data_IF_095597646896
#
_entry.id   IF_095597646896
#
_cell.length_a   1.000
_cell.length_b   1.000
_cell.length_c   1.000
_cell.angle_alpha   90.00
_cell.angle_beta   90.00
_cell.angle_gamma   90.00
#
_symmetry.space_group_name_H-M   'P 1'
#
loop_
_entity.id
_entity.type
_entity.pdbx_description
1 polymer ?
#
# COMPACT_ATOMS: atom_id res chain seq x y z
N UNK A 1 0.56 1.57 -22.48
CA UNK A 1 -0.40 2.05 -21.01
C UNK A 1 -0.09 2.12 -19.88
N UNK A 2 0.72 3.08 -19.04
CA UNK A 2 0.75 3.35 -17.81
C UNK A 2 -0.55 3.92 -17.13
N UNK A 3 -0.92 3.31 -16.28
CA UNK A 3 -2.13 3.45 -15.45
C UNK A 3 -1.93 3.36 -13.76
N UNK A 4 -2.22 4.60 -13.33
CA UNK A 4 -2.12 4.55 -11.75
C UNK A 4 -3.76 4.85 -11.11
N UNK A 5 -3.97 3.48 -10.58
CA UNK A 5 -5.37 3.20 -10.25
C UNK A 5 -5.43 3.82 -8.86
N UNK A 6 -5.09 4.54 -8.46
CA UNK A 6 -4.83 6.03 -6.85
C UNK A 6 -6.30 5.54 -6.19
N UNK A 7 -6.86 4.29 -6.15
CA UNK A 7 -7.74 3.80 -5.24
C UNK A 7 -7.71 2.20 -5.27
N UNK A 8 -7.11 1.99 -4.56
CA UNK A 8 -7.03 0.05 -4.47
C UNK A 8 -7.74 -0.16 -3.03
N UNK A 9 -8.38 -0.75 -3.16
CA UNK A 9 -9.79 -1.73 -2.18
C UNK A 9 -9.72 -3.03 -1.98
N UNK A 10 -10.32 -3.28 -1.06
CA UNK A 10 -11.07 -4.76 -1.35
C UNK A 10 -12.26 -4.48 -1.89
N UNK A 11 -13.05 -3.70 -1.71
CA UNK A 11 -14.63 -3.18 -2.89
C UNK A 11 -13.63 -3.37 -4.03
N UNK A 12 -13.11 -2.81 -4.61
CA UNK A 12 -12.13 -2.74 -5.85
C UNK A 12 -11.56 -4.03 -6.81
N UNK A 13 -11.25 -4.61 -5.53
CA UNK A 13 -11.59 -6.41 -6.06
C UNK A 13 -12.12 -7.23 -6.18
N UNK A 14 -12.42 -7.66 -7.24
CA UNK A 14 -13.05 -8.49 -7.95
C UNK A 14 -13.16 -10.09 -8.05
N UNK A 15 -13.80 -10.71 -8.30
CA UNK A 15 -13.45 -12.11 -8.82
C UNK A 15 -14.46 -12.66 -9.52
N UNK A 16 -14.06 -13.32 -11.32
CA UNK A 16 -15.42 -14.11 -11.74
C UNK A 16 -14.46 -15.40 -12.13
N UNK A 17 -15.62 -16.64 -12.69
CA UNK A 17 -15.36 -17.67 -13.25
C UNK A 17 -14.84 -17.37 -14.69
N UNK A 18 -13.68 -17.91 -15.11
CA UNK A 18 -13.75 -18.16 -16.80
C UNK A 18 -14.71 -18.95 -17.38
N UNK A 19 -14.64 -19.25 -18.68
CA UNK A 19 -14.96 -20.04 -19.62
C UNK A 19 -14.99 -21.64 -19.00
N UNK A 20 -13.33 -21.91 -18.33
CA UNK A 20 -13.26 -23.35 -17.99
C UNK A 20 -13.13 -23.41 -16.12
N UNK A 21 -14.46 -22.15 -15.60
CA UNK A 21 -14.45 -22.56 -14.42
C UNK A 21 -13.10 -22.48 -13.51
N UNK A 22 -12.06 -21.18 -13.89
CA UNK A 22 -10.95 -20.74 -13.26
C UNK A 22 -11.62 -19.13 -12.61
N UNK A 23 -11.05 -19.21 -10.69
CA UNK A 23 -11.07 -18.03 -10.48
C UNK A 23 -10.00 -16.77 -10.92
N UNK A 24 -10.92 -15.85 -11.74
CA UNK A 24 -9.92 -14.78 -12.37
C UNK A 24 -10.34 -13.48 -11.91
N UNK A 25 -8.89 -12.39 -11.35
CA UNK A 25 -8.98 -11.60 -10.47
C UNK A 25 -9.80 -10.36 -11.28
N UNK A 26 -10.13 -9.53 -10.92
CA UNK A 26 -11.18 -8.40 -11.91
C UNK A 26 -10.90 -7.29 -11.08
N UNK A 27 -9.93 -6.32 -11.17
CA UNK A 27 -10.02 -4.80 -10.72
C UNK A 27 -11.13 -4.00 -11.33
N UNK A 28 -11.26 -2.94 -10.57
CA UNK A 28 -12.37 -2.04 -10.67
C UNK A 28 -12.39 -1.03 -9.93
N UNK A 29 -13.08 0.18 -10.59
CA UNK A 29 -12.82 1.11 -9.67
C UNK A 29 -12.11 2.38 -10.22
N UNK A 30 -12.00 2.64 -11.51
CA UNK A 30 -11.01 3.54 -12.31
C UNK A 30 -11.58 4.38 -12.33
N UNK A 31 -12.42 5.21 -11.51
CA UNK A 31 -12.87 6.53 -11.53
C UNK A 31 -11.68 7.27 -11.21
N UNK A 32 -10.63 7.26 -9.86
CA UNK A 32 -9.88 7.87 -9.62
C UNK A 32 -8.33 8.08 -10.68
N UNK A 33 -8.45 6.79 -11.71
CA UNK A 33 -7.44 6.28 -12.54
C UNK A 33 -6.80 7.51 -13.56
N UNK A 34 -5.38 7.71 -13.51
CA UNK A 34 -5.24 8.42 -14.50
C UNK A 34 -3.57 8.03 -15.23
N UNK A 35 -3.60 8.64 -16.90
CA UNK A 35 -2.53 7.72 -17.97
C UNK A 35 -1.42 8.91 -16.76
N UNK A 36 -0.52 8.32 -16.31
CA UNK A 36 1.12 8.78 -15.95
C UNK A 36 1.59 9.59 -16.56
N UNK A 37 1.23 10.31 -18.25
CA UNK A 37 1.46 10.97 -19.27
C UNK A 37 0.45 12.60 -18.83
N UNK A 38 -0.48 12.47 -18.17
CA UNK A 38 -1.77 13.20 -18.14
C UNK A 38 -1.47 13.64 -16.09
N UNK A 39 -0.63 12.73 -15.65
CA UNK A 39 -0.14 13.39 -14.05
C UNK A 39 -0.25 14.79 -13.57
N UNK A 40 1.22 15.28 -14.70
CA UNK A 40 1.52 16.53 -14.14
C UNK A 40 1.02 17.65 -14.51
N UNK A 41 -0.08 17.43 -14.92
CA UNK A 41 -1.23 18.51 -15.27
C UNK A 41 -2.29 19.14 -14.18
N UNK A 42 -2.23 17.97 -12.91
CA UNK A 42 -3.44 17.67 -12.06
C UNK A 42 -3.19 18.77 -11.00
N UNK A 43 -4.66 19.41 -10.30
CA UNK A 43 -4.34 20.11 -8.78
C UNK A 43 -3.64 18.89 -7.46
N UNK A 44 -2.77 19.31 -7.11
CA UNK A 44 -1.88 18.84 -5.88
C UNK A 44 -3.00 18.21 -4.94
N UNK A 45 -4.26 18.55 -4.80
CA UNK A 45 -5.35 18.47 -3.48
C UNK A 45 -5.47 17.03 -4.28
N UNK A 46 -5.69 16.93 -5.59
CA UNK A 46 -5.70 15.26 -6.25
C UNK A 46 -4.84 14.41 -6.13
N UNK A 47 -4.05 14.85 -5.42
CA UNK A 47 -2.78 13.21 -5.27
C UNK A 47 -3.19 12.48 -4.04
N UNK A 48 -3.89 13.40 -2.47
CA UNK A 48 -4.21 12.56 -1.85
C UNK A 48 -5.47 12.06 -1.95
N UNK A 49 -6.08 11.52 -2.46
CA UNK A 49 -7.13 10.51 -3.10
C UNK A 49 -7.11 9.06 -2.70
N UNK A 50 -8.05 8.41 -2.91
CA UNK A 50 -8.23 6.98 -2.44
C UNK A 50 -8.83 6.82 -0.80
N UNK A 51 -8.99 5.38 -0.78
CA UNK A 51 -9.88 5.07 0.78
C UNK A 51 -8.96 4.82 1.91
N UNK A 52 -8.99 6.05 2.49
CA UNK A 52 -7.77 6.12 4.04
C UNK A 52 -6.68 5.46 4.35
N UNK A 53 -7.69 4.23 4.60
CA UNK A 53 -6.64 3.09 5.49
C UNK A 53 -5.61 2.48 4.22
N UNK A 54 -5.88 2.56 3.00
CA UNK A 54 -5.03 1.43 1.78
C UNK A 54 -3.87 3.36 1.20
N UNK A 55 -4.01 4.20 1.59
CA UNK A 55 -3.43 5.29 1.23
C UNK A 55 -1.99 5.57 1.46
N UNK A 56 -1.10 5.25 0.49
CA UNK A 56 0.68 5.18 0.92
C UNK A 56 1.14 6.43 2.07
N UNK A 57 1.92 5.74 2.44
CA UNK A 57 2.64 7.01 3.67
C UNK A 57 2.73 8.00 3.48
N UNK A 58 3.57 8.14 2.10
CA UNK A 58 3.83 9.56 1.74
C UNK A 58 2.92 10.35 0.85
N UNK A 59 1.89 9.53 0.07
CA UNK A 59 0.62 10.82 0.60
C UNK A 59 0.31 11.32 1.86
N UNK A 60 0.16 10.70 2.74
CA UNK A 60 -0.46 10.95 3.78
C UNK A 60 0.50 12.08 4.92
N UNK A 61 1.44 12.26 4.77
CA UNK A 61 3.35 12.72 5.36
C UNK A 61 2.91 13.89 5.31
N UNK A 62 2.15 14.69 4.05
CA UNK A 62 2.47 15.89 3.83
C UNK A 62 1.92 16.67 4.80
N UNK A 63 2.74 17.80 5.04
CA UNK A 63 2.43 18.94 6.48
C UNK A 63 1.66 19.96 6.04
N UNK A 64 1.91 20.59 5.03
CA UNK A 64 1.46 21.92 4.64
C UNK A 64 0.09 21.62 3.80
N UNK A 65 -0.54 20.10 3.17
CA UNK A 65 -1.35 19.86 2.69
C UNK A 65 -1.13 19.61 1.23
N UNK A 66 0.17 19.40 0.92
CA UNK A 66 0.51 19.21 -0.63
C UNK A 66 0.71 17.52 -0.58
N UNK A 67 0.53 16.71 -0.92
CA UNK A 67 0.46 15.39 -0.72
C UNK A 67 2.03 15.57 -2.23
N UNK A 68 2.59 14.78 -2.38
CA UNK A 68 3.47 14.20 -4.06
C UNK A 68 3.16 14.13 -4.92
N UNK A 69 3.69 13.80 -5.70
CA UNK A 69 2.67 13.28 -7.65
C UNK A 69 2.35 11.82 -6.84
N UNK A 70 1.54 11.15 -7.25
CA UNK A 70 1.05 9.89 -6.80
C UNK A 70 1.68 8.69 -7.89
N UNK A 71 2.47 7.97 -7.07
CA UNK A 71 3.71 7.01 -8.14
C UNK A 71 3.03 5.73 -8.20
N UNK A 72 3.45 5.10 -8.79
CA UNK A 72 3.30 3.23 -9.47
C UNK A 72 3.54 2.57 -8.02
N UNK A 73 4.66 2.75 -7.52
CA UNK A 73 4.96 2.41 -6.30
C UNK A 73 3.80 2.89 -4.78
N UNK A 74 2.87 3.87 -4.87
CA UNK A 74 2.22 4.10 -4.03
C UNK A 74 0.58 3.23 -4.15
N UNK A 75 0.36 2.68 -5.37
CA UNK A 75 -0.42 1.85 -5.79
C UNK A 75 -0.17 0.31 -5.16
N UNK A 76 1.36 -0.01 -5.55
CA UNK A 76 1.85 -1.14 -4.89
C UNK A 76 1.92 -0.98 -3.63
N UNK A 77 1.93 -0.42 -2.99
CA UNK A 77 2.00 -0.28 -0.90
C UNK A 77 0.34 -0.47 -1.33
N UNK A 78 -0.55 0.33 -1.35
CA UNK A 78 -1.87 0.39 -1.32
C UNK A 78 -2.13 -1.37 -1.45
N UNK A 79 -1.82 -1.71 -2.22
CA UNK A 79 -2.14 -3.25 -2.90
C UNK A 79 -1.59 -4.24 -1.65
N UNK A 80 -0.32 -3.87 -1.23
CA UNK A 80 0.24 -4.84 0.18
C UNK A 80 -0.80 -4.36 1.11
N UNK A 81 -1.38 -3.09 1.30
CA UNK A 81 -2.62 -2.87 2.73
C UNK A 81 -3.62 -3.63 2.09
N UNK A 82 -3.77 -4.15 0.95
CA UNK A 82 -5.61 -4.43 0.49
C UNK A 82 -5.03 -5.82 0.93
N UNK A 83 -3.90 -6.55 0.96
CA UNK A 83 -3.61 -8.35 1.28
C UNK A 83 -3.48 -8.17 2.87
N UNK A 84 -3.11 -7.20 3.22
CA UNK A 84 -2.92 -7.01 4.95
C UNK A 84 -4.46 -6.64 5.87
N UNK A 85 -5.34 -6.37 5.04
CA UNK A 85 -6.38 -6.19 5.51
C UNK A 85 -7.22 -7.61 5.09
N UNK A 86 -7.21 -8.27 3.52
CA UNK A 86 -7.78 -9.54 3.61
C UNK A 86 -7.17 -10.69 4.25
N UNK A 87 -6.17 -10.61 5.06
CA UNK A 87 -5.20 -11.46 5.19
C UNK A 87 -5.71 -11.45 7.32
N UNK A 88 -6.19 -10.42 7.52
CA UNK A 88 -6.49 -10.16 8.67
C UNK A 88 -8.25 -9.66 9.22
N UNK A 89 -8.81 -10.15 8.24
CA UNK A 89 -10.34 -9.75 7.92
C UNK A 89 -11.04 -10.48 8.73
N UNK A 90 -10.84 -11.72 9.10
CA UNK A 90 -11.82 -11.72 10.46
C UNK A 90 -12.03 -12.11 11.79
N UNK A 91 -10.71 -11.18 12.00
CA UNK A 91 -10.28 -10.26 12.85
C UNK A 91 -11.14 -9.23 12.92
N UNK A 92 -11.51 -8.42 12.75
CA UNK A 92 -12.41 -7.35 12.21
C UNK A 92 -13.99 -7.77 12.81
N UNK A 93 -14.86 -8.96 12.03
CA UNK A 93 -15.87 -9.36 12.25
C UNK A 93 -16.20 -9.91 13.62
N UNK A 94 -14.75 -10.68 14.43
CA UNK A 94 -15.15 -11.18 15.52
C UNK A 94 -14.44 -9.96 16.68
N UNK A 95 -15.60 -9.46 17.40
CA UNK A 95 -15.87 -8.07 17.98
C UNK A 95 -14.24 -8.16 19.40
N UNK A 96 -13.95 -8.91 19.08
CA UNK A 96 -13.19 -9.64 20.32
C UNK A 96 -11.36 -9.30 20.33
N UNK A 97 -10.88 -8.70 19.00
CA UNK A 97 -9.82 -8.43 19.02
C UNK A 97 -9.51 -6.78 18.35
N UNK A 98 -9.42 -6.54 20.08
CA UNK A 98 -8.77 -5.08 20.17
C UNK A 98 -7.82 -4.40 18.94
N UNK A 99 -6.99 -4.67 18.81
CA UNK A 99 -5.13 -5.11 18.57
C UNK A 99 -5.09 -5.46 17.12
N UNK A 100 -5.88 -4.99 16.00
CA UNK A 100 -5.16 -5.46 14.16
C UNK A 100 -4.88 -4.06 14.78
N UNK A 101 -3.65 -3.51 14.24
CA UNK A 101 -2.93 -2.09 13.30
C UNK A 101 -4.05 -1.67 12.63
N UNK A 102 -4.94 -2.19 11.30
CA UNK A 102 -5.33 -1.90 10.67
C UNK A 102 -7.10 -1.55 10.93
N UNK A 103 -7.37 -2.36 12.16
CA UNK A 103 -8.80 -1.65 12.58
C UNK A 103 -8.60 0.08 13.20
N UNK A 104 -7.27 0.08 13.90
CA UNK A 104 -6.83 1.31 14.04
C UNK A 104 -6.89 2.25 12.67
N UNK A 105 -6.41 2.18 11.46
CA UNK A 105 -6.56 2.83 10.22
C UNK A 105 -7.55 2.99 9.83
N UNK A 106 -8.72 2.27 10.07
CA UNK A 106 -10.17 2.57 9.66
C UNK A 106 -10.34 3.62 10.20
N UNK A 107 -9.97 3.72 11.59
CA UNK A 107 -11.00 5.06 12.44
C UNK A 107 -10.40 6.28 11.39
N UNK A 108 -11.24 7.06 12.05
CA UNK A 108 -11.76 8.44 10.99
C UNK A 108 -11.27 9.72 12.27
N UNK A 109 -10.95 9.17 13.28
CA UNK A 109 -9.91 10.27 14.82
C UNK A 109 -8.66 10.44 14.46
N UNK A 110 -7.96 9.72 13.48
CA UNK A 110 -6.30 9.98 13.43
C UNK A 110 -6.71 11.20 11.96
N UNK A 111 -5.55 11.84 12.37
CA UNK A 111 -5.32 13.17 10.77
C UNK A 111 -4.47 11.97 9.84
N UNK A 112 -4.33 12.89 8.82
CA UNK A 112 -3.92 12.22 8.01
C UNK A 112 -2.15 11.67 8.02
N UNK A 113 -1.26 12.39 9.00
CA UNK A 113 -0.20 12.22 9.39
C UNK A 113 -0.19 11.61 10.84
N UNK A 114 -0.54 11.52 11.62
CA UNK A 114 -1.23 10.63 12.42
C UNK A 114 -0.96 8.91 11.99
N UNK A 115 -2.16 8.92 10.87
CA UNK A 115 -2.01 7.80 10.17
C UNK A 115 -0.51 7.23 8.77
N UNK A 116 0.03 8.14 8.86
CA UNK A 116 1.12 7.66 8.48
C UNK A 116 2.26 7.61 9.26
N UNK A 117 2.39 8.18 10.41
CA UNK A 117 3.12 7.76 11.46
C UNK A 117 2.96 6.10 12.05
N UNK A 118 1.70 5.70 12.12
CA UNK A 118 1.22 4.76 12.81
C UNK A 118 1.80 3.18 11.94
N UNK A 119 1.80 3.70 10.37
CA UNK A 119 1.87 3.03 9.33
C UNK A 119 2.83 2.94 9.10
N UNK A 120 4.04 3.80 9.47
CA UNK A 120 5.46 3.86 9.19
C UNK A 120 6.26 3.05 10.70
N UNK A 121 5.04 3.42 11.69
CA UNK A 121 5.75 2.41 12.75
C UNK A 121 5.70 1.14 12.68
N UNK A 122 4.46 0.57 12.04
CA UNK A 122 4.33 -1.19 11.40
C UNK A 122 5.15 -1.14 10.50
N UNK A 123 5.51 -0.61 9.60
CA UNK A 123 7.07 -1.28 8.61
C UNK A 123 8.18 -1.28 9.33
N UNK A 124 8.68 -0.40 10.24
CA UNK A 124 9.45 -0.04 11.05
C UNK A 124 10.18 -1.49 12.11
N UNK A 125 8.60 -1.39 12.45
CA UNK A 125 8.37 -2.79 13.82
C UNK A 125 8.57 -4.26 12.86
N UNK A 126 8.21 -4.33 11.63
CA UNK A 126 8.01 -5.71 10.68
C UNK A 126 8.37 -6.66 11.34
N UNK A 127 6.78 -6.66 12.10
CA UNK A 127 5.74 -7.38 12.76
C UNK A 127 4.65 -7.57 12.11
N UNK A 128 4.13 -8.92 11.38
CA UNK A 128 2.78 -9.30 11.17
C UNK A 128 1.95 -9.42 11.95
N UNK A 129 0.23 -8.58 12.04
CA UNK A 129 -0.51 -8.87 12.79
C UNK A 129 -0.69 -11.18 12.49
N UNK A 130 -1.57 -11.68 13.40
CA UNK A 130 -1.93 -12.74 12.73
C UNK A 130 -2.39 -12.43 12.46
N UNK A 131 -2.56 -13.64 11.11
CA UNK A 131 -3.49 -13.99 10.32
C UNK A 131 -4.85 -14.73 10.67
N UNK A 132 -6.01 -14.36 9.64
CA UNK A 132 -7.21 -15.41 10.05
C UNK A 132 -6.71 -17.11 9.77
N UNK A 133 -6.95 -18.27 10.14
CA UNK A 133 -6.80 -19.30 9.75
C UNK A 133 -6.92 -19.47 7.93
N UNK A 134 -7.87 -19.34 7.57
CA UNK A 134 -7.99 -19.26 6.10
C UNK A 134 -7.23 -18.78 5.03
N UNK A 135 -6.83 -17.58 5.97
CA UNK A 135 -5.68 -16.72 5.25
C UNK A 135 -4.10 -16.68 5.80
N UNK A 136 -3.90 -17.80 6.71
CA UNK A 136 -2.56 -18.13 6.91
C UNK A 136 -1.28 -18.68 5.70
N UNK A 137 -2.05 -18.49 4.52
CA UNK A 137 -1.16 -19.06 3.17
C UNK A 137 -0.99 -18.07 2.48
N UNK A 138 -1.34 -16.65 3.09
CA UNK A 138 -1.07 -15.28 2.56
C UNK A 138 0.24 -14.79 3.24
N UNK A 139 0.43 -15.15 4.36
CA UNK A 139 1.26 -14.37 4.99
C UNK A 139 3.06 -14.93 4.59
N UNK A 140 3.17 -15.89 3.79
CA UNK A 140 4.62 -15.54 3.32
C UNK A 140 4.67 -14.69 2.23
N UNK A 141 3.50 -14.27 1.10
CA UNK A 141 3.59 -13.13 0.50
C UNK A 141 3.30 -11.93 1.38
N UNK A 142 2.85 -11.79 2.32
CA UNK A 142 2.63 -10.27 2.89
C UNK A 142 3.82 -9.93 3.34
N UNK A 143 5.10 -11.08 4.03
CA UNK A 143 6.14 -10.70 4.75
C UNK A 143 7.17 -10.41 3.98
N UNK A 144 7.17 -10.92 2.41
CA UNK A 144 7.79 -10.81 1.34
C UNK A 144 7.48 -8.94 1.14
N UNK A 145 6.30 -8.47 1.08
CA UNK A 145 5.68 -7.38 0.62
C UNK A 145 6.42 -6.32 1.89
N UNK A 146 5.99 -6.41 3.02
CA UNK A 146 6.20 -5.61 3.96
C UNK A 146 7.80 -5.63 3.93
N UNK A 147 8.67 -6.92 3.97
CA UNK A 147 9.83 -6.34 4.10
C UNK A 147 10.77 -5.61 2.81
N UNK A 148 9.90 -5.82 1.53
CA UNK A 148 10.20 -4.79 0.26
C UNK A 148 10.20 -3.13 1.04
N UNK A 149 8.75 -3.13 1.48
CA UNK A 149 8.20 -1.43 1.46
C UNK A 149 9.45 -1.21 3.06
N UNK A 150 9.08 -2.17 3.97
CA UNK A 150 10.47 -2.10 5.24
C UNK A 150 11.78 -1.64 4.69
N UNK A 151 12.89 -2.18 3.80
CA UNK A 151 13.69 -1.57 3.29
C UNK A 151 14.25 -0.64 2.55
N UNK A 152 12.83 -0.05 1.61
CA UNK A 152 12.76 0.92 0.93
C UNK A 152 12.39 2.21 1.90
N UNK A 153 12.07 2.08 2.73
CA UNK A 153 11.08 3.16 3.38
C UNK A 153 12.67 3.21 4.66
N UNK A 154 13.54 2.36 4.67
CA UNK A 154 14.30 2.39 5.71
C UNK A 154 15.36 2.95 5.02
N UNK A 155 15.85 2.52 3.93
CA UNK A 155 16.83 3.41 3.01
C UNK A 155 16.33 4.86 2.43
N UNK A 156 15.13 5.18 2.68
CA UNK A 156 14.84 6.51 2.72
C UNK A 156 14.79 7.63 3.77
N UNK A 157 14.89 6.77 5.06
CA UNK A 157 15.87 7.45 6.25
C UNK A 157 16.92 7.76 6.68
N UNK A 158 17.85 6.61 5.75
CA UNK A 158 19.09 6.98 5.53
C UNK A 158 20.17 7.96 5.01
N UNK A 159 19.40 8.57 3.93
CA UNK A 159 19.46 9.55 2.83
C UNK A 159 19.43 10.90 3.61
N UNK A 160 18.80 11.06 4.56
CA UNK A 160 18.89 11.98 5.81
C UNK A 160 20.34 12.48 6.13
N UNK A 161 21.36 11.15 6.44
CA UNK A 161 22.32 11.36 7.19
C UNK A 161 23.23 11.83 5.91
N UNK A 162 24.04 12.74 5.57
CA UNK A 162 24.99 12.95 4.87
C UNK A 162 26.17 12.00 4.96
N UNK A 163 26.58 11.34 3.48
CA UNK A 163 27.78 10.51 3.17
C UNK A 163 26.89 8.81 3.46
N UNK A 164 25.99 8.33 3.46
CA UNK A 164 25.40 7.20 3.39
C UNK A 164 25.08 6.91 2.30
N UNK A 165 24.13 7.41 1.15
CA UNK A 165 23.69 7.01 0.16
C UNK A 165 23.88 8.63 -0.85
N UNK A 166 24.80 7.91 -2.15
CA UNK A 166 25.04 9.54 -3.15
C UNK A 166 24.15 9.43 -4.15
N UNK A 167 23.15 8.58 -4.01
CA UNK A 167 21.81 8.69 -5.30
C UNK A 167 20.85 7.27 -4.44
N UNK A 168 19.84 8.17 -4.02
CA UNK A 168 18.25 7.33 -3.92
C UNK A 168 17.25 7.77 -5.17
N UNK A 169 16.91 6.77 -5.58
CA UNK A 169 16.10 7.08 -6.58
C UNK A 169 14.71 6.76 -5.76
N UNK A 170 13.85 7.86 -5.63
CA UNK A 170 12.80 8.20 -4.45
C UNK A 170 11.40 8.02 -5.56
N UNK A 171 11.47 7.23 -6.74
CA UNK A 171 10.14 7.11 -7.08
C UNK A 171 9.86 5.46 -7.57
N UNK A 172 11.24 4.60 -7.26
CA UNK A 172 11.15 3.07 -6.31
C UNK A 172 11.82 3.27 -4.94
N UNK A 173 11.77 4.11 -4.51
CA UNK A 173 12.03 3.92 -2.81
C UNK A 173 13.71 3.20 -2.79
N UNK A 174 14.93 3.96 -3.86
CA UNK A 174 16.37 3.15 -3.49
C UNK A 174 16.25 2.35 -4.73
N UNK A 175 15.32 1.56 -5.29
CA UNK A 175 15.39 0.37 -6.00
C UNK A 175 14.71 -0.87 -5.63
N UNK A 176 13.94 -0.42 -3.85
CA UNK A 176 13.56 -1.27 -3.72
C UNK A 176 12.35 -1.84 -3.92
N UNK A 177 11.43 -0.86 -4.17
CA UNK A 177 9.93 -0.99 -4.98
C UNK A 177 10.05 -0.54 -5.98
N UNK A 178 10.25 -1.62 -6.85
CA UNK A 178 9.95 -1.98 -8.42
C UNK A 178 8.37 -2.97 -8.78
N UNK A 179 8.08 -2.39 -9.74
CA UNK A 179 6.50 -3.44 -10.65
C UNK A 179 7.15 -4.63 -10.34
N UNK A 180 8.61 -5.06 -11.35
CA UNK A 180 9.00 -6.31 -11.90
C UNK A 180 9.35 -7.19 -10.42
N UNK A 181 10.19 -6.06 -9.71
CA UNK A 181 10.28 -6.96 -7.92
C UNK A 181 8.91 -7.54 -7.41
N UNK A 182 8.40 -6.52 -7.29
CA UNK A 182 6.55 -7.24 -6.50
C UNK A 182 5.90 -8.04 -7.20
N UNK A 183 5.74 -7.65 -8.51
CA UNK A 183 5.03 -9.10 -9.56
C UNK A 183 5.53 -10.23 -9.45
N UNK A 184 7.11 -10.62 -9.55
CA UNK A 184 7.51 -11.53 -8.93
C UNK A 184 6.88 -12.05 -7.42
N UNK A 185 6.95 -11.45 -6.73
CA UNK A 185 5.65 -12.35 -5.62
C UNK A 185 4.73 -13.60 -5.58
N UNK A 186 4.31 -12.96 -6.94
CA UNK A 186 2.76 -13.38 -7.02
C UNK A 186 3.02 -15.33 -8.23
N UNK A 187 4.37 -15.02 -8.70
CA UNK A 187 4.46 -16.27 -9.78
C UNK A 187 4.97 -17.29 -8.89
N UNK A 188 4.63 -18.13 -8.99
CA UNK A 188 4.93 -19.44 -8.18
C UNK A 188 5.71 -20.13 -9.15
#
# INVERSE_FOLDING_TARGET
>A
MKILHRDMTVENMMYRLDAENNVVGVLNGFDLAVMLSEQENGPVSKQRIGTRPYIAIELLESADGNPPLHLCRHDLESMMYVILDLACYRQFLEKDQETSPIKVWFSVEFTAPQLALGKLGFLMGNNLPNASKEMENLLPLLHRLVKMFHQGYFARGDTNYPGMIDEFDSDILGGFVTLDKFTKFFVL
#
